data_IF_463557228816
#
_entry.id   IF_463557228816
#
_cell.length_a   1.000
_cell.length_b   1.000
_cell.length_c   1.000
_cell.angle_alpha   90.00
_cell.angle_beta   90.00
_cell.angle_gamma   90.00
#
_symmetry.space_group_name_H-M   'P 1'
#
loop_
_entity.id
_entity.type
_entity.pdbx_description
1 polymer ?
#
# COMPACT_ATOMS: atom_id res chain seq x y z
N UNK A 1 -6.99 -7.37 42.30
CA UNK A 1 -7.41 -8.23 41.23
C UNK A 1 -7.99 -7.37 40.09
N UNK A 2 -9.04 -6.34 40.16
CA UNK A 2 -10.06 -5.53 39.16
C UNK A 2 -9.32 -4.83 38.22
N UNK A 3 -8.17 -4.11 38.70
CA UNK A 3 -7.03 -3.29 37.59
C UNK A 3 -6.73 -3.88 36.58
N UNK A 4 -6.04 -5.42 36.75
CA UNK A 4 -5.48 -5.81 35.75
C UNK A 4 -6.74 -6.80 34.70
N UNK A 5 -7.68 -6.94 34.56
CA UNK A 5 -9.06 -7.53 33.89
C UNK A 5 -8.84 -5.96 33.23
N UNK A 6 -8.94 -4.75 33.80
CA UNK A 6 -9.33 -3.67 32.73
C UNK A 6 -8.21 -3.71 31.76
N UNK A 7 -6.93 -3.73 32.05
CA UNK A 7 -5.41 -3.61 30.98
C UNK A 7 -5.75 -4.77 29.86
N UNK A 8 -5.95 -5.99 30.13
CA UNK A 8 -6.44 -6.70 28.92
C UNK A 8 -7.07 -6.69 27.89
N UNK A 9 -8.57 -6.09 28.83
CA UNK A 9 -9.49 -5.90 27.75
C UNK A 9 -9.30 -4.57 26.49
N UNK A 10 -8.45 -3.51 27.17
CA UNK A 10 -7.85 -2.60 26.66
C UNK A 10 -6.87 -3.15 25.19
N UNK A 11 -5.78 -3.97 25.51
CA UNK A 11 -4.69 -4.66 25.22
C UNK A 11 -5.74 -5.75 23.54
N UNK A 12 -6.51 -5.99 23.92
CA UNK A 12 -6.92 -6.88 23.02
C UNK A 12 -8.02 -6.11 22.28
N UNK A 13 -8.35 -4.88 22.06
CA UNK A 13 -8.58 -3.64 21.15
C UNK A 13 -7.37 -2.83 20.68
N UNK A 14 -6.29 -3.27 20.56
CA UNK A 14 -5.65 -2.82 19.81
C UNK A 14 -5.52 -4.04 18.89
N UNK A 15 -6.70 -4.56 17.72
CA UNK A 15 -6.67 -5.11 17.05
C UNK A 15 -5.64 -4.40 15.64
N UNK A 16 -4.23 -5.48 15.89
CA UNK A 16 -3.85 -5.26 14.27
C UNK A 16 -4.53 -5.59 13.04
N UNK A 17 -5.43 -4.13 12.57
CA UNK A 17 -5.90 -3.72 11.35
C UNK A 17 -4.82 -3.56 10.54
N UNK A 18 -4.22 -5.20 9.71
CA UNK A 18 -3.06 -5.07 8.84
C UNK A 18 -3.98 -5.39 6.97
N UNK A 19 -4.66 -3.99 6.96
CA UNK A 19 -5.35 -4.00 5.65
C UNK A 19 -4.18 -4.37 4.87
N UNK A 20 -5.36 -5.17 3.82
CA UNK A 20 -4.25 -5.78 2.65
C UNK A 20 -4.99 -5.62 1.60
N UNK A 21 -4.52 -5.92 0.47
CA UNK A 21 -5.21 -6.14 -0.85
C UNK A 21 -4.14 -6.45 -1.94
N UNK A 22 -4.53 -7.57 -3.02
CA UNK A 22 -4.52 -8.33 -4.14
C UNK A 22 -4.76 -7.92 -5.25
N UNK A 23 -4.18 -7.97 -6.85
CA UNK A 23 -4.68 -7.80 -7.52
C UNK A 23 -3.72 -8.63 -8.96
N UNK A 24 -4.45 -9.68 -9.66
CA UNK A 24 -3.54 -10.15 -10.38
C UNK A 24 -3.52 -9.11 -11.85
N UNK A 25 -2.31 -8.71 -12.44
CA UNK A 25 -1.80 -8.10 -13.73
C UNK A 25 -1.34 -8.80 -14.57
N UNK A 26 -1.49 -8.52 -15.99
CA UNK A 26 -1.18 -9.00 -16.79
C UNK A 26 -0.16 -7.85 -18.03
N UNK A 27 0.81 -7.49 -18.00
CA UNK A 27 1.44 -6.85 -18.67
C UNK A 27 1.50 -6.47 -20.07
N UNK A 28 1.85 -5.35 -21.39
CA UNK A 28 2.07 -5.74 -22.05
C UNK A 28 3.35 -6.63 -23.16
N UNK A 29 3.92 -7.52 -22.46
CA UNK A 29 4.77 -7.78 -22.64
C UNK A 29 4.39 -9.50 -22.22
N UNK A 30 3.10 -9.49 -22.21
CA UNK A 30 2.47 -11.05 -21.60
C UNK A 30 3.04 -11.51 -20.34
N UNK A 31 3.82 -10.87 -19.63
CA UNK A 31 4.29 -11.57 -18.29
C UNK A 31 2.90 -11.37 -17.15
N UNK A 32 2.20 -11.97 -16.08
CA UNK A 32 1.33 -12.49 -15.41
C UNK A 32 2.22 -12.08 -14.25
N UNK A 33 1.52 -10.94 -13.41
CA UNK A 33 1.84 -10.58 -11.97
C UNK A 33 0.84 -10.28 -11.17
N UNK A 34 1.19 -10.98 -9.57
CA UNK A 34 0.17 -10.79 -8.76
C UNK A 34 0.81 -9.82 -7.99
N UNK A 35 0.28 -8.39 -7.95
CA UNK A 35 0.34 -7.05 -7.32
C UNK A 35 -0.39 -7.19 -6.29
N UNK A 36 0.31 -7.18 -4.55
CA UNK A 36 0.02 -7.18 -3.36
C UNK A 36 0.06 -6.29 -2.41
N UNK A 37 -0.45 -5.44 -1.43
CA UNK A 37 0.29 -4.50 -0.82
C UNK A 37 -0.58 -4.97 0.69
N UNK A 38 -0.26 -4.57 1.91
CA UNK A 38 -0.30 -4.60 2.99
C UNK A 38 0.02 -3.59 3.95
N UNK A 39 -0.35 -3.07 5.22
CA UNK A 39 -0.21 -1.82 5.65
C UNK A 39 0.27 -2.79 7.72
N UNK A 40 1.05 -3.35 7.50
CA UNK A 40 1.10 -3.94 8.88
C UNK A 40 2.02 -2.28 9.78
N UNK A 41 1.78 -2.13 11.16
CA UNK A 41 1.62 -0.86 11.85
C UNK A 41 2.28 0.25 11.37
N UNK A 42 1.38 0.86 10.08
CA UNK A 42 1.74 2.05 9.23
C UNK A 42 2.92 2.26 8.34
N UNK A 43 3.21 0.67 7.71
CA UNK A 43 3.83 0.50 6.80
C UNK A 43 3.60 0.28 5.97
N UNK A 44 3.34 0.58 4.60
CA UNK A 44 2.24 0.17 3.24
C UNK A 44 3.88 -0.66 2.87
N UNK A 45 3.58 -2.08 2.87
CA UNK A 45 4.58 -3.04 2.13
C UNK A 45 3.93 -3.16 0.94
N UNK A 46 4.31 -3.47 -0.41
CA UNK A 46 3.74 -3.45 -1.76
C UNK A 46 4.67 -4.70 -2.24
N UNK A 47 4.05 -6.03 -2.93
CA UNK A 47 5.20 -6.93 -3.53
C UNK A 47 4.43 -7.63 -5.39
N UNK A 48 5.57 -7.74 -5.88
CA UNK A 48 5.16 -7.94 -7.14
C UNK A 48 5.57 -9.76 -6.97
N UNK A 49 4.38 -10.19 -7.45
CA UNK A 49 4.85 -12.13 -7.24
C UNK A 49 6.32 -12.34 -6.53
N UNK A 50 5.48 -12.20 -5.31
CA UNK A 50 6.28 -12.01 -3.65
C UNK A 50 7.72 -11.20 -3.87
N UNK A 51 8.20 -10.46 -4.17
CA UNK A 51 9.38 -9.78 -4.63
C UNK A 51 8.48 -8.20 -3.53
N UNK A 52 9.08 -8.11 -2.75
CA UNK A 52 9.12 -6.96 -2.12
C UNK A 52 9.42 -5.44 -2.88
N UNK A 53 8.90 -4.47 -3.54
CA UNK A 53 9.08 -3.69 -3.77
C UNK A 53 9.02 -2.32 -3.67
N UNK A 54 8.31 -2.33 -2.25
CA UNK A 54 7.88 -0.74 -1.81
C UNK A 54 7.99 -1.46 -0.35
N UNK A 55 8.48 -0.12 1.05
CA UNK A 55 8.47 -0.43 2.12
C UNK A 55 8.69 0.70 2.67
N UNK A 56 7.49 1.00 3.30
CA UNK A 56 8.05 2.54 3.71
C UNK A 56 6.67 3.17 4.62
N UNK A 57 6.84 4.06 5.14
CA UNK A 57 5.77 4.50 6.21
C UNK A 57 5.02 5.33 5.53
N UNK A 58 3.65 4.86 6.04
CA UNK A 58 2.67 5.75 5.31
C UNK A 58 2.60 7.74 5.51
N UNK A 59 3.63 7.66 6.41
CA UNK A 59 3.17 8.85 6.62
C UNK A 59 4.51 9.66 6.05
N UNK A 60 5.19 9.22 4.73
CA UNK A 60 5.85 9.68 3.74
C UNK A 60 5.33 10.15 2.60
N UNK A 61 5.32 12.11 2.85
CA UNK A 61 4.60 12.82 1.76
C UNK A 61 5.26 13.37 0.75
N UNK A 62 5.87 11.96 -0.39
CA UNK A 62 7.10 12.70 -1.38
C UNK A 62 5.64 13.51 -2.20
N UNK A 63 5.77 15.01 -1.68
CA UNK A 63 4.96 16.12 -2.05
C UNK A 63 5.17 16.56 -3.53
N UNK A 64 6.64 16.10 -3.68
CA UNK A 64 7.13 16.98 -4.94
C UNK A 64 6.41 16.92 -6.87
N UNK A 65 5.72 15.60 -6.42
CA UNK A 65 5.17 15.50 -7.80
C UNK A 65 3.38 15.51 -7.31
N UNK A 66 3.24 14.93 -7.04
CA UNK A 66 1.89 14.18 -6.66
C UNK A 66 0.71 15.44 -6.56
N UNK A 67 1.14 16.78 -5.64
CA UNK A 67 0.51 17.77 -6.00
C UNK A 67 0.33 18.57 -7.09
N UNK A 68 0.96 18.29 -8.34
CA UNK A 68 0.89 18.76 -9.94
C UNK A 68 -0.23 17.87 -10.12
N UNK A 69 -0.60 16.36 -10.02
CA UNK A 69 -1.17 15.69 -11.15
C UNK A 69 -2.40 15.26 -10.16
N UNK A 70 -2.73 15.18 -9.21
CA UNK A 70 -3.84 15.03 -8.44
C UNK A 70 -4.22 15.70 -6.99
N UNK A 71 -5.20 16.00 -6.28
CA UNK A 71 -5.38 16.54 -5.42
C UNK A 71 -5.93 15.38 -4.54
N UNK A 72 -6.02 14.73 -4.98
CA UNK A 72 -6.59 13.02 -4.35
C UNK A 72 -5.50 12.00 -3.62
N UNK A 73 -4.64 11.76 -4.25
CA UNK A 73 -3.46 11.33 -3.65
C UNK A 73 -2.53 11.68 -3.22
N UNK A 74 -1.99 11.46 -1.60
CA UNK A 74 -1.61 12.49 -0.85
C UNK A 74 -0.14 11.31 -0.37
N UNK A 75 0.34 10.39 -0.93
CA UNK A 75 1.69 9.45 -1.38
C UNK A 75 1.57 9.25 -2.48
N UNK A 76 3.03 9.15 -2.69
CA UNK A 76 3.97 8.62 -4.11
C UNK A 76 5.12 7.51 -3.57
N UNK A 77 4.97 5.82 -3.80
CA UNK A 77 6.14 5.32 -3.33
C UNK A 77 6.87 4.67 -4.78
N UNK A 78 8.04 4.37 -5.07
CA UNK A 78 8.56 3.98 -6.49
C UNK A 78 9.24 2.38 -5.63
N UNK A 79 9.24 1.78 -6.81
CA UNK A 79 9.81 0.69 -6.64
C UNK A 79 10.68 0.08 -7.96
N UNK A 80 11.21 -0.91 -7.72
CA UNK A 80 11.79 -1.87 -8.79
C UNK A 80 11.59 -3.24 -9.04
N UNK A 81 10.95 -3.80 -9.65
CA UNK A 81 10.80 -5.52 -10.34
C UNK A 81 11.51 -5.58 -11.24
N UNK A 82 12.16 -6.26 -11.55
CA UNK A 82 12.93 -7.04 -12.64
C UNK A 82 13.29 -5.54 -13.68
N UNK A 83 13.71 -4.75 -13.56
CA UNK A 83 14.33 -3.58 -14.41
C UNK A 83 12.75 -2.51 -14.67
N UNK A 84 11.61 -3.19 -14.30
CA UNK A 84 10.84 -2.37 -14.85
C UNK A 84 10.23 -1.46 -13.55
N UNK A 85 10.03 0.01 -13.64
CA UNK A 85 9.61 0.66 -12.44
C UNK A 85 8.15 0.45 -12.45
N UNK A 86 8.16 0.12 -10.71
CA UNK A 86 6.79 0.30 -9.97
C UNK A 86 6.90 1.93 -9.65
N UNK A 87 5.72 2.44 -9.36
CA UNK A 87 5.43 3.58 -8.93
C UNK A 87 4.05 3.07 -8.39
N UNK A 88 4.00 3.72 -7.23
CA UNK A 88 2.40 3.41 -6.51
C UNK A 88 2.16 4.50 -6.13
N UNK A 89 0.49 5.07 -6.09
CA UNK A 89 -0.21 6.55 -5.63
C UNK A 89 -1.05 5.88 -4.68
N UNK A 90 -0.92 6.38 -3.24
CA UNK A 90 -1.87 6.07 -1.99
C UNK A 90 -2.44 7.37 -1.69
N UNK A 91 -4.07 6.77 -1.78
CA UNK A 91 -4.48 7.79 -0.88
C UNK A 91 -4.80 6.68 0.83
N UNK A 92 -4.71 8.10 2.05
CA UNK A 92 -4.83 7.41 3.17
C UNK A 92 -6.00 8.31 4.01
N UNK A 93 -7.08 7.87 3.73
CA UNK A 93 -8.05 8.80 4.74
C UNK A 93 -8.97 7.90 5.52
N UNK A 94 -9.54 8.48 6.44
CA UNK A 94 -10.62 7.85 7.18
C UNK A 94 -11.03 6.66 6.89
N UNK A 95 -11.91 7.25 5.69
CA UNK A 95 -12.59 6.20 5.03
C UNK A 95 -12.74 5.18 3.86
N UNK A 96 -10.78 5.40 3.32
CA UNK A 96 -10.38 5.07 2.15
C UNK A 96 -9.17 4.48 2.14
N UNK A 97 -8.63 3.45 1.90
CA UNK A 97 -7.50 3.04 1.74
C UNK A 97 -7.07 2.51 0.64
N UNK A 98 -6.77 3.36 -0.81
CA UNK A 98 -6.27 3.04 -1.42
C UNK A 98 -5.44 3.27 -2.40
N UNK A 99 -4.54 2.09 -3.24
CA UNK A 99 -3.14 2.74 -4.01
C UNK A 99 -3.53 2.15 -5.68
N UNK A 100 -3.66 3.21 -6.27
CA UNK A 100 -3.19 2.62 -7.65
C UNK A 100 -1.81 2.33 -8.21
N UNK A 101 -1.31 1.28 -8.82
CA UNK A 101 -0.10 0.53 -9.01
C UNK A 101 0.23 0.88 -10.60
N UNK A 102 1.07 1.23 -11.02
CA UNK A 102 1.61 1.27 -11.79
C UNK A 102 3.18 0.75 -12.40
N UNK A 103 3.03 -0.10 -13.27
CA UNK A 103 4.13 -0.96 -14.45
C UNK A 103 4.76 0.24 -15.11
N UNK A 104 5.84 0.65 -15.50
CA UNK A 104 6.71 1.53 -16.47
C UNK A 104 5.86 2.69 -17.19
N UNK A 105 5.07 3.30 -16.03
CA UNK A 105 3.77 4.00 -16.62
C UNK A 105 2.61 3.45 -16.68
N UNK A 106 2.52 2.21 -17.38
CA UNK A 106 0.80 1.63 -17.76
C UNK A 106 0.14 1.53 -15.96
N UNK A 107 -0.54 1.78 -15.85
CA UNK A 107 -1.74 1.50 -15.07
C UNK A 107 -2.10 -0.40 -14.90
N UNK A 108 -1.58 -0.79 -13.92
CA UNK A 108 -1.25 -2.14 -13.59
C UNK A 108 -2.95 -2.66 -12.79
N UNK A 109 -2.93 -1.56 -11.60
CA UNK A 109 -4.00 -2.41 -10.95
C UNK A 109 -4.65 -1.07 -9.62
N UNK A 110 -5.88 -1.52 -9.42
CA UNK A 110 -6.20 -0.75 -8.04
C UNK A 110 -6.47 -1.35 -6.98
N UNK A 111 -5.72 -1.35 -5.90
CA UNK A 111 -5.99 -2.04 -4.85
C UNK A 111 -6.34 -1.18 -3.40
N UNK A 112 -7.78 -1.77 -3.11
CA UNK A 112 -8.37 -1.47 -2.13
C UNK A 112 -8.14 -2.01 -0.81
N UNK A 113 -7.17 -1.86 -0.50
CA UNK A 113 -7.16 -2.09 0.86
C UNK A 113 -8.28 -1.57 2.27
N UNK A 114 -8.38 -3.83 2.94
CA UNK A 114 -9.13 -3.70 3.62
C UNK A 114 -9.01 -5.01 5.06
#
# INVERSE_FOLDING_TARGET
MRLITALFVTLLLTGCTNYSAHQPYRSSNGEQMLISANIPNGMLKLWVNDVLVVDDTILNQDKSLSAAFSQSYTNVYHGTYRGQKIMTRCKFSRDAKECDVFVDGEYAANLFLR
#
